data_IF_612993140870
#
_entry.id   IF_612993140870
#
_cell.length_a   1.000
_cell.length_b   1.000
_cell.length_c   1.000
_cell.angle_alpha   90.00
_cell.angle_beta   90.00
_cell.angle_gamma   90.00
#
_symmetry.space_group_name_H-M   'P 1'
#
loop_
_entity.id
_entity.type
_entity.pdbx_description
1 polymer ?
#
# COMPACT_ATOMS: atom_id res chain seq x y z
N UNK A 1 -38.66 2.16 18.31
CA UNK A 1 -37.50 2.22 18.85
C UNK A 1 -36.00 0.84 18.94
N UNK A 2 -36.59 -0.08 19.04
CA UNK A 2 -35.42 -1.31 18.92
C UNK A 2 -35.05 -1.58 17.08
N UNK A 3 -36.19 -1.38 16.26
CA UNK A 3 -36.01 -1.54 14.60
C UNK A 3 -35.06 -0.60 14.26
N UNK A 4 -34.95 0.68 14.93
CA UNK A 4 -34.29 1.65 14.11
C UNK A 4 -32.99 1.85 14.41
N UNK A 5 -33.06 1.27 15.91
CA UNK A 5 -31.17 1.02 16.59
C UNK A 5 -30.79 -0.12 15.51
N UNK A 6 -31.33 -1.41 15.28
CA UNK A 6 -30.53 -1.99 14.06
C UNK A 6 -30.38 -2.04 12.90
N UNK A 7 -31.24 -0.81 12.46
CA UNK A 7 -31.06 -0.66 11.03
C UNK A 7 -29.54 0.49 11.15
N UNK A 8 -29.62 1.45 12.19
CA UNK A 8 -28.33 2.26 12.43
C UNK A 8 -27.29 1.76 12.50
N UNK A 9 -27.05 0.47 13.54
CA UNK A 9 -26.42 -0.22 13.77
C UNK A 9 -25.71 -1.08 12.49
N UNK A 10 -26.74 -1.52 11.55
CA UNK A 10 -26.34 -1.90 10.47
C UNK A 10 -25.20 -1.15 9.50
N UNK A 11 -26.16 0.24 9.36
CA UNK A 11 -25.37 0.90 8.40
C UNK A 11 -24.10 1.60 8.99
N UNK A 12 -23.79 1.77 9.92
CA UNK A 12 -22.83 1.98 10.35
C UNK A 12 -21.57 0.65 10.69
N UNK A 13 -21.83 0.07 10.67
CA UNK A 13 -21.07 -1.61 10.12
C UNK A 13 -20.71 -1.81 8.62
N UNK A 14 -21.93 -1.43 7.74
CA UNK A 14 -21.83 -1.52 6.09
C UNK A 14 -20.87 -0.19 6.41
N UNK A 15 -20.47 0.50 6.67
CA UNK A 15 -19.89 1.91 6.41
C UNK A 15 -18.42 1.61 6.80
N UNK A 16 -18.39 1.13 7.81
CA UNK A 16 -16.87 0.85 8.57
C UNK A 16 -16.44 -0.31 7.43
N UNK A 17 -17.32 -1.22 7.02
CA UNK A 17 -16.61 -2.34 5.88
C UNK A 17 -16.57 -2.02 4.75
N UNK A 18 -17.06 -0.45 3.83
CA UNK A 18 -17.01 -0.08 3.01
C UNK A 18 -15.50 0.36 3.14
N UNK A 19 -15.10 1.53 4.15
CA UNK A 19 -14.12 2.19 4.62
C UNK A 19 -13.05 1.18 4.17
N UNK A 20 -12.84 0.41 4.91
CA UNK A 20 -11.99 -0.86 4.92
C UNK A 20 -11.64 -1.13 3.75
N UNK A 21 -12.68 -1.70 2.99
CA UNK A 21 -12.54 -2.20 1.79
C UNK A 21 -11.83 -1.27 0.62
N UNK A 22 -12.17 0.45 0.93
CA UNK A 22 -11.27 1.19 0.08
C UNK A 22 -9.90 1.42 0.40
N UNK A 23 -10.07 1.32 1.79
CA UNK A 23 -8.59 1.76 2.32
C UNK A 23 -7.38 0.21 1.93
N UNK A 24 -7.98 -0.76 2.18
CA UNK A 24 -7.06 -1.97 1.57
C UNK A 24 -7.27 -1.41 -0.18
N UNK A 25 -8.11 -1.38 -0.78
CA UNK A 25 -7.91 -1.26 -2.37
C UNK A 25 -6.63 0.18 -2.93
N UNK A 26 -6.96 1.42 -1.98
CA UNK A 26 -6.09 2.35 -2.19
C UNK A 26 -4.42 1.84 -1.95
N UNK A 27 -4.45 1.08 -0.24
CA UNK A 27 -2.71 0.50 -0.42
C UNK A 27 -2.27 -0.66 -1.18
N UNK A 28 -3.09 -1.56 -2.05
CA UNK A 28 -2.88 -2.26 -3.11
C UNK A 28 -2.59 -1.34 -4.18
N UNK A 29 -3.49 -0.36 -4.42
CA UNK A 29 -3.15 0.39 -5.81
C UNK A 29 -1.57 1.26 -6.05
N UNK A 30 -1.53 1.69 -4.85
CA UNK A 30 -0.63 2.97 -4.20
C UNK A 30 0.89 2.46 -3.78
N UNK A 31 1.05 1.51 -3.96
CA UNK A 31 1.75 0.32 -2.81
C UNK A 31 3.02 -0.58 -3.89
N UNK A 32 4.43 -0.64 -3.72
CA UNK A 32 4.92 -1.25 -4.19
C UNK A 32 5.82 -2.04 -2.87
N UNK A 33 6.14 -3.14 -3.18
CA UNK A 33 7.38 -4.33 -2.64
C UNK A 33 8.22 -4.04 -2.85
N UNK A 34 9.25 -3.92 -2.04
CA UNK A 34 10.51 -4.41 -2.40
C UNK A 34 11.35 -5.65 -2.44
N UNK A 35 11.65 -6.54 -3.79
CA UNK A 35 12.04 -7.86 -3.63
C UNK A 35 13.43 -7.78 -3.71
N UNK A 36 14.12 -6.99 -4.51
CA UNK A 36 15.25 -7.07 -5.36
C UNK A 36 16.46 -6.43 -3.61
N UNK A 37 17.85 -6.46 -3.77
CA UNK A 37 19.01 -6.17 -3.63
C UNK A 37 19.35 -4.63 -4.18
N UNK A 38 19.28 -5.00 -5.32
CA UNK A 38 19.55 -3.54 -6.56
C UNK A 38 19.67 -1.66 -5.81
N UNK A 39 18.78 -1.85 -4.92
CA UNK A 39 18.89 -0.03 -4.25
C UNK A 39 19.26 -0.14 -2.58
N UNK A 40 20.11 -0.96 -2.35
CA UNK A 40 20.96 -1.07 -1.40
C UNK A 40 22.01 0.09 -1.44
N UNK A 41 22.37 0.67 -0.29
CA UNK A 41 21.19 0.50 1.35
C UNK A 41 20.44 1.50 1.24
N UNK A 42 20.13 1.87 -0.24
CA UNK A 42 18.64 2.81 0.02
C UNK A 42 17.42 2.49 0.09
N UNK A 43 16.98 1.43 -0.42
CA UNK A 43 16.03 0.24 -0.11
C UNK A 43 16.61 -0.80 0.17
N UNK A 44 15.75 -1.95 1.40
CA UNK A 44 16.09 -3.10 1.80
C UNK A 44 14.70 -3.93 1.28
N UNK A 45 15.29 -5.35 1.10
CA UNK A 45 14.18 -6.23 0.88
C UNK A 45 13.11 -6.13 1.80
N UNK A 46 11.62 -6.33 1.48
CA UNK A 46 10.68 -6.04 1.94
C UNK A 46 10.69 -4.91 2.85
N UNK A 47 11.00 -3.74 2.11
CA UNK A 47 10.20 -2.86 2.30
C UNK A 47 9.19 -2.20 1.65
N UNK A 48 8.18 -1.25 1.86
CA UNK A 48 7.17 -0.97 1.24
C UNK A 48 7.30 0.14 0.31
N UNK A 49 6.99 0.53 -0.74
CA UNK A 49 7.22 2.24 -1.38
C UNK A 49 5.85 2.39 -1.69
N UNK A 50 5.67 4.11 -1.38
CA UNK A 50 4.35 4.57 -1.93
C UNK A 50 4.50 5.47 -3.07
N UNK A 51 3.80 5.03 -3.92
CA UNK A 51 3.70 5.45 -5.36
C UNK A 51 2.97 6.69 -5.65
N UNK A 52 3.36 7.95 -6.10
CA UNK A 52 2.62 8.84 -6.64
C UNK A 52 2.74 8.32 -8.48
N UNK A 53 1.66 7.99 -8.95
CA UNK A 53 1.31 8.24 -10.33
C UNK A 53 1.63 9.44 -10.94
N UNK A 54 2.09 9.65 -11.87
CA UNK A 54 2.59 11.17 -12.61
C UNK A 54 3.00 10.88 -14.01
N UNK A 55 3.00 12.28 -14.72
CA UNK A 55 3.65 12.52 -15.98
C UNK A 55 5.21 12.13 -15.65
N UNK A 56 5.79 11.87 -16.95
CA UNK A 56 7.35 11.48 -16.91
C UNK A 56 8.10 12.88 -16.72
N UNK A 57 7.59 13.75 -17.07
CA UNK A 57 7.90 15.02 -16.99
C UNK A 57 8.23 15.65 -15.84
N UNK A 58 7.30 15.16 -14.79
CA UNK A 58 7.30 15.73 -13.28
C UNK A 58 8.67 14.98 -12.32
N UNK A 59 9.10 13.90 -13.23
CA UNK A 59 10.34 13.25 -12.84
C UNK A 59 11.80 13.86 -13.35
N UNK A 60 12.73 13.69 -11.93
CA UNK A 60 13.61 14.77 -11.70
C UNK A 60 15.03 13.42 -11.73
N UNK A 61 16.20 13.80 -11.92
CA UNK A 61 17.33 13.16 -11.64
C UNK A 61 17.65 12.95 -9.98
N UNK A 62 17.47 11.78 -9.40
CA UNK A 62 17.52 11.88 -7.86
C UNK A 62 16.86 11.28 -7.51
N UNK A 63 15.35 11.01 -8.27
CA UNK A 63 13.68 10.20 -8.25
C UNK A 63 14.46 8.93 -7.80
N UNK A 64 13.72 8.30 -7.06
CA UNK A 64 13.28 6.81 -6.96
C UNK A 64 12.05 6.41 -7.74
N UNK A 65 11.91 5.63 -8.91
CA UNK A 65 10.87 5.45 -9.72
C UNK A 65 10.79 3.77 -10.09
N UNK A 66 9.44 3.67 -10.08
CA UNK A 66 8.89 2.56 -10.16
C UNK A 66 8.70 2.06 -11.71
N UNK A 67 9.00 1.26 -12.39
CA UNK A 67 9.08 1.12 -14.14
C UNK A 67 8.77 -0.42 -14.48
N UNK A 68 8.33 -0.46 -15.69
CA UNK A 68 8.29 -1.63 -15.89
C UNK A 68 9.21 -2.18 -17.12
N UNK A 69 10.24 -3.40 -17.15
CA UNK A 69 11.55 -3.10 -18.09
C UNK A 69 11.07 -3.27 -19.50
N UNK A 70 11.49 -2.21 -20.32
CA UNK A 70 11.05 -2.05 -21.62
C UNK A 70 11.69 -3.16 -22.64
N UNK A 71 12.84 -3.62 -21.76
CA UNK A 71 13.44 -5.13 -22.98
C UNK A 71 12.18 -6.10 -22.80
N UNK A 72 11.50 -6.43 -21.87
CA UNK A 72 10.86 -7.47 -21.85
C UNK A 72 9.22 -7.21 -22.31
N UNK A 73 9.16 -8.13 -23.56
CA UNK A 73 7.42 -7.32 -23.66
C UNK A 73 6.99 -5.87 -24.11
N UNK A 74 7.82 -5.29 -23.95
CA UNK A 74 7.23 -3.84 -23.97
C UNK A 74 6.86 -3.12 -23.06
N UNK A 75 7.42 -3.45 -21.78
CA UNK A 75 6.95 -1.95 -20.59
C UNK A 75 5.41 -3.00 -19.44
N UNK A 76 5.26 -4.57 -19.94
CA UNK A 76 4.43 -5.29 -19.38
C UNK A 76 4.78 -6.04 -18.24
N UNK A 77 5.96 -6.89 -18.10
CA UNK A 77 6.08 -8.11 -17.60
C UNK A 77 7.06 -7.73 -16.03
N UNK A 78 8.05 -6.73 -15.98
CA UNK A 78 9.20 -6.63 -15.02
C UNK A 78 8.89 -5.66 -14.38
N UNK A 79 8.83 -5.43 -13.24
CA UNK A 79 8.63 -4.05 -12.59
C UNK A 79 10.05 -4.09 -11.98
N UNK A 80 10.78 -2.80 -11.65
CA UNK A 80 11.83 -2.42 -11.55
C UNK A 80 11.87 -1.19 -10.96
N UNK A 81 12.53 -1.22 -9.68
CA UNK A 81 12.36 0.33 -8.73
C UNK A 81 13.87 0.27 -8.86
N UNK A 82 14.28 1.75 -9.51
CA UNK A 82 15.85 2.02 -9.23
C UNK A 82 15.93 3.93 -9.45
N UNK A 83 16.98 4.19 -9.18
CA UNK A 83 17.06 5.54 -9.48
C UNK A 83 17.33 6.97 -10.64
N UNK A 84 16.76 7.40 -10.99
CA UNK A 84 16.69 8.46 -12.19
C UNK A 84 18.32 9.11 -11.98
N UNK A 85 19.45 8.57 -12.42
CA UNK A 85 20.64 8.98 -13.08
C UNK A 85 20.44 10.43 -13.96
N UNK A 86 19.70 10.59 -15.61
CA UNK A 86 19.69 11.13 -16.55
C UNK A 86 18.12 11.55 -16.81
N UNK A 87 18.25 12.60 -16.88
CA UNK A 87 17.09 12.99 -17.82
C UNK A 87 16.91 13.22 -19.30
N UNK A 88 16.84 12.49 -20.30
CA UNK A 88 17.10 13.35 -21.73
C UNK A 88 16.27 14.09 -22.02
N UNK A 89 17.25 14.65 -22.96
CA UNK A 89 16.14 15.87 -23.99
C UNK A 89 15.24 15.91 -24.38
N UNK A 90 14.46 14.74 -24.56
CA UNK A 90 13.43 13.92 -25.23
C UNK A 90 12.16 13.37 -24.10
N UNK A 91 13.02 13.61 -22.62
CA UNK A 91 11.86 13.25 -21.52
C UNK A 91 12.12 11.97 -20.95
N UNK A 92 12.86 11.28 -22.07
CA UNK A 92 13.42 9.53 -21.48
C UNK A 92 14.33 9.51 -20.11
N UNK A 93 14.23 8.73 -19.30
CA UNK A 93 15.13 8.79 -18.41
C UNK A 93 15.87 7.12 -18.23
N UNK A 94 17.37 7.40 -17.77
CA UNK A 94 18.09 6.44 -17.53
C UNK A 94 18.31 6.59 -16.02
N UNK A 95 18.16 5.21 -16.06
CA UNK A 95 17.89 4.87 -14.18
C UNK A 95 19.39 3.82 -14.09
N UNK A 96 19.26 3.79 -12.48
CA UNK A 96 19.96 2.87 -12.05
C UNK A 96 20.03 2.04 -10.46
N UNK A 97 20.49 1.24 -10.46
CA UNK A 97 20.08 0.53 -8.96
C UNK A 97 21.31 0.69 -8.22
N UNK A 98 20.65 1.68 -6.70
CA UNK A 98 21.69 2.56 -6.22
C UNK A 98 22.80 1.53 -5.35
N UNK A 99 22.67 0.06 -5.28
CA UNK A 99 23.39 -1.09 -5.05
C UNK A 99 25.04 -1.08 -6.09
N UNK A 100 25.66 -0.44 -6.21
CA UNK A 100 27.01 -0.45 -7.36
C UNK A 100 27.70 -1.94 -7.48
N UNK A 101 27.48 -2.79 -6.54
CA UNK A 101 28.04 -3.89 -6.61
C UNK A 101 27.16 -4.93 -7.19
N UNK A 102 25.66 -4.64 -7.55
CA UNK A 102 25.02 -5.25 -8.80
C UNK A 102 24.72 -4.37 -10.01
N UNK A 103 24.85 -3.49 -9.52
CA UNK A 103 24.46 -2.28 -10.45
C UNK A 103 25.49 -1.46 -11.16
N UNK A 104 26.57 -1.71 -11.40
CA UNK A 104 27.78 -1.06 -12.06
C UNK A 104 27.86 -0.06 -12.77
N UNK A 105 26.41 0.23 -13.79
CA UNK A 105 26.54 0.97 -15.10
C UNK A 105 25.11 1.39 -14.85
N UNK A 106 25.01 2.39 -15.83
CA UNK A 106 23.13 3.01 -15.41
C UNK A 106 22.65 1.79 -16.49
N UNK A 107 21.22 1.69 -16.23
CA UNK A 107 20.22 0.93 -17.01
C UNK A 107 20.22 1.65 -18.52
N UNK A 108 20.85 0.98 -18.94
CA UNK A 108 21.07 1.53 -20.67
C UNK A 108 20.71 0.49 -22.05
N UNK A 109 19.58 0.60 -22.23
CA UNK A 109 19.18 -0.08 -24.10
C UNK A 109 20.16 0.47 -24.60
N UNK A 110 21.17 -0.47 -25.49
CA UNK A 110 22.03 0.04 -26.71
C UNK A 110 20.87 1.39 -27.50
N UNK A 111 21.32 2.51 -27.32
CA UNK A 111 20.98 3.41 -28.25
C UNK A 111 19.54 4.47 -28.01
N UNK A 112 19.76 4.87 -26.44
CA UNK A 112 19.07 5.63 -25.89
C UNK A 112 18.65 5.41 -24.62
N UNK A 113 17.49 6.35 -23.95
CA UNK A 113 17.22 6.51 -22.53
C UNK A 113 16.24 4.99 -22.64
N UNK A 114 16.14 4.74 -21.12
CA UNK A 114 16.03 3.60 -20.84
C UNK A 114 13.94 3.41 -20.33
N UNK A 115 13.42 4.24 -19.92
CA UNK A 115 12.61 4.09 -19.32
C UNK A 115 11.86 5.77 -20.13
N UNK A 116 10.55 5.02 -21.11
CA UNK A 116 9.60 6.26 -21.19
C UNK A 116 7.97 6.39 -20.74
N UNK A 117 7.49 7.17 -20.91
CA UNK A 117 6.16 7.67 -19.95
C UNK A 117 5.36 5.87 -20.17
N UNK A 118 5.20 5.26 -21.49
CA UNK A 118 4.82 4.50 -21.28
C UNK A 118 5.03 2.91 -20.09
N UNK A 119 6.36 3.20 -19.91
CA UNK A 119 7.02 1.91 -18.88
C UNK A 119 6.89 2.44 -17.67
N UNK A 120 6.53 4.22 -17.46
CA UNK A 120 6.74 4.36 -15.60
C UNK A 120 4.87 4.30 -15.06
N UNK A 121 5.49 3.31 -14.10
CA UNK A 121 4.56 2.76 -13.06
C UNK A 121 4.19 4.38 -12.10
N UNK A 122 5.11 4.97 -11.64
CA UNK A 122 5.43 6.02 -10.76
C UNK A 122 6.70 6.33 -9.92
N UNK A 123 6.35 7.27 -9.13
CA UNK A 123 7.23 7.66 -8.61
C UNK A 123 7.55 7.76 -6.67
N UNK A 124 8.52 6.94 -6.51
CA UNK A 124 8.14 6.55 -4.92
C UNK A 124 8.42 7.88 -4.06
N UNK A 125 7.10 8.17 -3.30
CA UNK A 125 7.15 9.39 -2.55
C UNK A 125 7.43 9.16 -1.21
N UNK A 126 7.45 7.97 -0.40
CA UNK A 126 7.51 7.36 0.97
C UNK A 126 7.83 5.86 0.79
N UNK A 127 8.51 5.42 1.48
CA UNK A 127 9.19 3.90 2.29
C UNK A 127 8.60 3.67 3.28
N UNK A 128 8.16 2.47 3.64
CA UNK A 128 7.51 2.05 4.95
C UNK A 128 8.69 1.23 5.07
N UNK A 129 9.73 1.23 6.17
CA UNK A 129 10.64 -0.03 5.73
C UNK A 129 10.29 -1.06 6.90
N UNK A 130 10.81 -2.30 6.43
CA UNK A 130 10.21 -3.31 6.63
C UNK A 130 8.90 -4.00 7.64
N UNK A 131 8.26 -3.66 6.61
CA UNK A 131 6.61 -3.70 6.48
C UNK A 131 6.31 -5.66 6.05
N UNK A 132 7.18 -5.93 5.52
CA UNK A 132 6.90 -7.31 5.53
C UNK A 132 7.33 -7.98 6.51
N UNK A 133 8.46 -7.74 6.93
CA UNK A 133 8.83 -8.40 8.25
C UNK A 133 8.06 -8.63 9.53
N UNK A 134 7.41 -7.42 9.61
CA UNK A 134 5.66 -7.37 10.78
C UNK A 134 5.15 -8.89 10.10
N UNK A 135 4.51 -8.82 8.42
CA UNK A 135 3.87 -9.88 8.26
C UNK A 135 4.55 -11.07 8.72
N UNK A 136 5.95 -11.31 8.43
CA UNK A 136 7.02 -12.25 9.09
C UNK A 136 6.43 -12.90 10.27
N UNK A 137 6.27 -11.65 10.78
CA UNK A 137 5.65 -12.12 12.22
C UNK A 137 4.69 -12.59 12.48
N UNK A 138 4.00 -12.78 12.32
CA UNK A 138 2.78 -13.80 11.89
C UNK A 138 2.49 -14.38 10.74
N UNK A 139 3.12 -15.62 10.51
CA UNK A 139 3.22 -16.76 9.67
C UNK A 139 1.47 -17.11 8.87
N UNK A 140 1.17 -17.46 8.06
CA UNK A 140 0.22 -17.95 7.33
C UNK A 140 -0.13 -19.59 8.06
N UNK A 141 -1.19 -19.64 8.41
CA UNK A 141 -2.08 -18.60 8.47
C UNK A 141 -2.99 -18.20 9.41
N UNK A 142 -1.68 -17.76 10.69
CA UNK A 142 -1.66 -17.23 12.11
C UNK A 142 -1.87 -15.71 11.60
N UNK A 143 -1.89 -14.73 10.66
CA UNK A 143 -2.31 -13.70 10.22
C UNK A 143 -3.83 -13.35 9.65
N UNK A 144 -4.12 -14.34 9.21
CA UNK A 144 -5.38 -14.67 8.73
C UNK A 144 -6.63 -14.77 9.54
N UNK A 145 -6.11 -16.01 10.25
CA UNK A 145 -6.82 -15.82 11.52
C UNK A 145 -7.02 -14.94 12.48
N UNK A 146 -6.04 -14.15 12.63
CA UNK A 146 -5.47 -12.99 13.94
C UNK A 146 -7.11 -11.77 13.09
N UNK A 147 -6.73 -11.67 11.87
CA UNK A 147 -7.43 -10.58 11.01
C UNK A 147 -8.93 -10.90 11.67
N UNK A 148 -9.24 -12.15 11.13
CA UNK A 148 -10.82 -12.39 11.36
C UNK A 148 -11.14 -12.44 12.80
N UNK A 149 -10.80 -12.56 13.91
CA UNK A 149 -10.76 -12.58 15.00
C UNK A 149 -10.93 -11.25 15.63
N UNK A 150 -10.33 -10.23 14.90
CA UNK A 150 -10.39 -9.02 15.17
C UNK A 150 -11.40 -8.62 14.66
N UNK A 151 -11.71 -8.45 13.28
CA UNK A 151 -13.09 -8.57 12.58
C UNK A 151 -14.49 -9.04 13.31
N UNK A 152 -14.34 -9.86 13.41
CA UNK A 152 -15.44 -10.95 14.54
C UNK A 152 -15.57 -10.19 15.54
N UNK A 153 -14.42 -9.57 16.13
CA UNK A 153 -14.60 -8.85 18.25
C UNK A 153 -15.55 -7.80 17.68
N UNK A 154 -15.20 -6.47 16.76
CA UNK A 154 -15.39 -5.71 16.30
C UNK A 154 -17.06 -6.10 15.87
N UNK A 155 -17.09 -6.97 14.96
CA UNK A 155 -18.77 -7.04 14.50
C UNK A 155 -19.37 -7.50 15.94
N UNK A 156 -19.08 -8.26 16.97
CA UNK A 156 -19.45 -8.63 18.36
C UNK A 156 -20.16 -7.75 19.39
N UNK A 157 -18.46 -6.48 19.36
CA UNK A 157 -18.72 -5.57 20.06
C UNK A 157 -20.01 -4.44 19.65
N UNK A 158 -20.12 -4.56 18.33
CA UNK A 158 -21.51 -3.94 18.11
C UNK A 158 -22.49 -4.04 17.98
N UNK A 159 -22.87 -5.69 17.40
CA UNK A 159 -24.04 -6.05 18.25
C UNK A 159 -24.61 -6.51 19.63
N UNK A 160 -23.17 -6.22 20.58
CA UNK A 160 -23.77 -6.87 21.94
C UNK A 160 -23.71 -5.62 22.73
N UNK A 161 -23.53 -3.90 22.00
CA UNK A 161 -24.11 -2.96 22.48
C UNK A 161 -25.40 -2.19 23.09
N UNK A 162 -26.28 -3.42 23.08
CA UNK A 162 -27.49 -3.12 23.97
C UNK A 162 -27.51 -2.54 25.42
N UNK A 163 -27.65 -1.01 25.37
CA UNK A 163 -27.40 -0.89 26.63
C UNK A 163 -28.31 -1.22 27.55
N UNK A 164 -27.97 -1.84 28.45
CA UNK A 164 -28.62 -2.45 30.31
C UNK A 164 -29.42 -1.03 30.43
N UNK A 165 -30.61 -0.57 30.56
CA UNK A 165 -31.52 0.13 30.92
C UNK A 165 -31.51 0.56 32.30
N UNK A 166 -30.83 1.63 33.05
CA UNK A 166 -30.98 1.13 34.88
C UNK A 166 -32.31 1.27 35.43
N UNK A 167 -32.62 0.29 35.68
CA UNK A 167 -34.21 -0.22 36.79
C UNK A 167 -34.13 1.07 37.26
N UNK A 168 -35.80 1.04 37.11
CA UNK A 168 -37.09 2.21 37.19
C UNK A 168 -36.75 2.05 38.41
N UNK A 169 -36.52 3.16 39.67
CA UNK A 169 -36.92 2.74 40.74
C UNK A 169 -38.58 3.09 41.10
N UNK A 170 -38.86 2.35 41.71
CA UNK A 170 -40.52 2.13 42.00
C UNK A 170 -40.76 3.20 42.85
N UNK A 171 -42.02 3.90 42.30
CA UNK A 171 -42.73 4.75 43.00
C UNK A 171 -43.28 4.49 44.08
N UNK A 172 -42.52 4.87 45.52
CA UNK A 172 -42.88 4.68 46.82
C UNK A 172 -44.43 5.64 46.83
N UNK A 173 -45.57 4.29 47.05
CA UNK A 173 -47.01 5.68 47.30
C UNK A 173 -47.04 5.50 48.36
N UNK A 174 -46.89 6.74 49.37
CA UNK A 174 -47.25 7.18 50.68
C UNK A 174 -48.62 7.33 50.39
N UNK A 175 -49.31 7.10 51.65
CA UNK A 175 -51.00 7.02 52.02
C UNK A 175 -51.29 8.01 52.41
#
# INVERSE_FOLDING_TARGET
MKLEARVRSAAYLGTLILVLVVFAVLLFVFTRRVDGVSMRPTLEAGDMVILQFGNIGEVQKGDIIVFNDPTFGGCQDFTIIHRVVQVASDGGLTTQGDNRATNPVPDEPVGGPYVHQQCLVGKVVFVIPYLERLADVLPYPTNYVLAALIILFVIFSEMGGGKKEPPTKGGETAA
#
